data_IF_677924824812
#
_entry.id   IF_677924824812
#
_cell.length_a   1.000
_cell.length_b   1.000
_cell.length_c   1.000
_cell.angle_alpha   90.00
_cell.angle_beta   90.00
_cell.angle_gamma   90.00
#
_symmetry.space_group_name_H-M   'P 1'
#
loop_
_entity.id
_entity.type
_entity.pdbx_description
1 polymer ?
#
# COMPACT_ATOMS: atom_id res chain seq x y z
N UNK A 1 -92.01 39.22 -16.59
CA UNK A 1 -91.99 38.50 -15.45
C UNK A 1 -92.72 39.39 -14.21
N UNK A 2 -93.88 39.46 -13.95
CA UNK A 2 -93.72 40.48 -12.46
C UNK A 2 -93.27 40.50 -11.56
N UNK A 3 -92.45 41.37 -11.02
CA UNK A 3 -91.40 41.43 -9.83
C UNK A 3 -91.66 40.69 -8.87
N UNK A 4 -92.47 39.94 -8.19
CA UNK A 4 -92.93 38.99 -7.08
C UNK A 4 -92.18 38.03 -7.59
N UNK A 5 -91.99 37.36 -8.71
CA UNK A 5 -91.58 35.98 -9.11
C UNK A 5 -90.32 35.98 -8.95
N UNK A 6 -89.71 37.28 -9.77
CA UNK A 6 -87.78 37.59 -9.58
C UNK A 6 -87.49 37.99 -8.44
N UNK A 7 -88.34 38.26 -7.29
CA UNK A 7 -87.70 38.19 -5.55
C UNK A 7 -87.34 37.08 -5.34
N UNK A 8 -88.86 36.49 -5.77
CA UNK A 8 -88.75 34.97 -5.00
C UNK A 8 -88.00 33.92 -5.43
N UNK A 9 -87.89 33.93 -6.92
CA UNK A 9 -86.27 33.15 -7.32
C UNK A 9 -85.06 33.74 -6.70
N UNK A 10 -84.79 34.83 -6.58
CA UNK A 10 -83.90 35.46 -6.17
C UNK A 10 -83.23 35.00 -4.51
N UNK A 11 -84.55 35.12 -3.69
CA UNK A 11 -84.35 34.36 -2.58
C UNK A 11 -83.83 32.88 -2.68
N UNK A 12 -84.61 32.18 -3.09
CA UNK A 12 -84.41 30.78 -3.58
C UNK A 12 -83.28 30.43 -4.09
N UNK A 13 -82.32 31.14 -4.76
CA UNK A 13 -81.05 30.94 -4.94
C UNK A 13 -80.19 31.29 -4.12
N UNK A 14 -80.10 32.61 -3.22
CA UNK A 14 -79.66 32.70 -2.11
C UNK A 14 -79.54 31.89 -0.87
N UNK A 15 -80.62 31.33 -0.29
CA UNK A 15 -80.96 29.98 0.23
C UNK A 15 -79.89 28.68 -0.19
N UNK A 16 -80.00 28.26 -1.56
CA UNK A 16 -79.46 27.49 -2.08
C UNK A 16 -77.71 27.79 -1.71
N UNK A 17 -77.45 28.79 -2.03
CA UNK A 17 -75.95 28.92 -2.13
C UNK A 17 -75.49 29.06 -0.64
N UNK A 18 -76.53 29.53 0.31
CA UNK A 18 -75.81 29.36 1.63
C UNK A 18 -75.58 28.16 2.01
N UNK A 19 -76.58 27.06 1.92
CA UNK A 19 -76.71 26.07 2.06
C UNK A 19 -75.01 25.15 1.80
N UNK A 20 -75.00 25.38 0.61
CA UNK A 20 -74.24 25.28 -0.05
C UNK A 20 -72.79 25.24 0.47
N UNK A 21 -72.52 26.55 0.64
CA UNK A 21 -71.50 26.72 1.22
C UNK A 21 -71.44 26.48 2.65
N UNK A 22 -72.48 26.37 3.51
CA UNK A 22 -72.35 25.17 4.96
C UNK A 22 -72.11 24.03 5.04
N UNK A 23 -72.74 23.20 4.20
CA UNK A 23 -72.38 21.83 3.84
C UNK A 23 -70.74 21.65 3.17
N UNK A 24 -70.29 22.59 2.02
CA UNK A 24 -68.58 22.65 2.15
C UNK A 24 -67.91 23.11 3.49
N UNK A 25 -68.21 23.82 4.41
CA UNK A 25 -67.75 23.63 5.26
C UNK A 25 -67.63 23.00 6.58
N UNK A 26 -68.48 21.64 6.32
CA UNK A 26 -68.62 20.51 7.21
C UNK A 26 -67.85 19.45 6.71
N UNK A 27 -67.40 19.62 5.15
CA UNK A 27 -66.29 18.83 4.90
C UNK A 27 -64.58 18.58 5.44
N UNK A 28 -64.58 19.90 5.78
CA UNK A 28 -63.09 19.83 6.30
C UNK A 28 -62.72 20.27 7.87
N UNK A 29 -63.17 19.24 8.59
CA UNK A 29 -63.21 19.50 9.95
C UNK A 29 -62.02 18.06 9.61
N UNK A 30 -60.69 18.31 9.13
CA UNK A 30 -59.62 17.54 9.80
C UNK A 30 -59.58 17.59 10.93
N UNK A 31 -60.12 15.70 11.36
CA UNK A 31 -60.25 15.34 12.80
C UNK A 31 -58.42 15.84 13.29
N UNK A 32 -57.84 16.77 13.99
CA UNK A 32 -57.04 16.73 14.48
C UNK A 32 -57.27 16.14 15.80
N UNK A 33 -56.59 14.96 16.01
CA UNK A 33 -56.30 13.83 17.16
C UNK A 33 -55.63 14.62 17.79
N UNK A 34 -56.18 15.37 18.71
CA UNK A 34 -55.40 16.06 19.89
C UNK A 34 -54.36 14.86 20.12
N UNK A 35 -53.37 14.22 19.51
CA UNK A 35 -52.02 13.65 19.99
C UNK A 35 -51.88 14.36 21.45
N UNK A 36 -51.99 13.54 22.60
CA UNK A 36 -51.39 14.16 23.50
C UNK A 36 -49.65 14.21 23.95
N UNK A 37 -49.30 15.18 24.14
CA UNK A 37 -47.74 15.75 24.18
C UNK A 37 -46.92 14.67 24.42
N UNK A 38 -47.15 13.93 25.56
CA UNK A 38 -46.71 12.56 25.95
C UNK A 38 -46.19 11.83 24.68
N UNK A 39 -47.17 11.53 23.57
CA UNK A 39 -47.28 10.87 22.53
C UNK A 39 -46.08 11.08 21.83
N UNK A 40 -45.82 12.37 21.48
CA UNK A 40 -44.87 13.17 20.84
C UNK A 40 -43.71 12.83 21.19
N UNK A 41 -43.11 12.80 22.68
CA UNK A 41 -42.35 12.77 23.10
C UNK A 41 -41.70 11.03 22.93
N UNK A 42 -43.04 10.58 23.00
CA UNK A 42 -42.62 8.77 23.04
C UNK A 42 -42.08 8.82 21.40
N UNK A 43 -42.61 9.23 20.71
CA UNK A 43 -42.08 8.94 19.45
C UNK A 43 -40.80 9.18 18.80
N UNK A 44 -40.67 10.52 19.35
CA UNK A 44 -38.95 11.10 19.45
C UNK A 44 -38.12 10.51 19.92
N UNK A 45 -38.52 10.20 21.46
CA UNK A 45 -37.17 8.80 22.12
C UNK A 45 -37.42 7.78 21.19
N UNK A 46 -38.07 6.81 21.13
CA UNK A 46 -38.08 5.70 19.91
C UNK A 46 -36.94 5.92 18.54
N UNK A 47 -37.31 7.45 17.64
CA UNK A 47 -36.29 7.34 17.09
C UNK A 47 -35.44 7.01 17.22
N UNK A 48 -34.65 8.52 18.37
CA UNK A 48 -33.57 8.55 19.10
C UNK A 48 -32.30 6.92 19.32
N UNK A 49 -33.64 6.20 19.99
CA UNK A 49 -33.14 4.80 20.41
C UNK A 49 -33.28 4.24 19.66
N UNK A 50 -33.77 4.46 18.20
CA UNK A 50 -33.77 3.28 16.75
C UNK A 50 -32.58 3.57 16.21
N UNK A 51 -32.26 5.22 15.71
CA UNK A 51 -31.09 6.03 15.38
C UNK A 51 -29.77 5.73 16.05
N UNK A 52 -29.68 5.72 17.49
CA UNK A 52 -28.42 5.50 18.31
C UNK A 52 -28.31 3.78 17.95
N UNK A 53 -29.08 3.17 18.29
CA UNK A 53 -29.20 1.45 17.87
C UNK A 53 -28.55 1.07 16.45
N UNK A 54 -28.94 1.77 15.86
CA UNK A 54 -28.79 1.56 14.38
C UNK A 54 -27.37 2.09 14.11
N UNK A 55 -26.82 3.22 14.71
CA UNK A 55 -25.50 3.80 14.16
C UNK A 55 -24.39 3.01 15.16
N UNK A 56 -24.55 2.40 16.17
CA UNK A 56 -24.03 1.59 17.42
C UNK A 56 -24.07 0.40 16.70
N UNK A 57 -24.75 -0.69 15.84
CA UNK A 57 -24.84 -1.83 15.49
C UNK A 57 -24.24 -1.69 14.04
N UNK A 58 -24.06 -0.22 12.87
CA UNK A 58 -23.60 -0.04 11.67
C UNK A 58 -21.97 -0.09 12.28
N UNK A 59 -21.32 0.83 13.18
CA UNK A 59 -20.42 0.88 13.63
C UNK A 59 -19.65 -0.62 13.85
N UNK A 60 -20.38 -1.26 15.01
CA UNK A 60 -19.67 -2.76 14.89
C UNK A 60 -19.95 -3.56 14.15
N UNK A 61 -20.48 -2.91 13.11
CA UNK A 61 -20.36 -4.17 12.07
C UNK A 61 -19.07 -3.53 11.21
N UNK A 62 -18.94 -2.38 10.89
CA UNK A 62 -18.35 -1.82 10.35
C UNK A 62 -16.57 -1.91 10.89
N UNK A 63 -16.37 -1.80 12.19
CA UNK A 63 -15.36 -2.31 13.22
C UNK A 63 -15.07 -4.15 12.64
N UNK A 64 -16.01 -4.63 12.85
CA UNK A 64 -15.88 -6.05 12.28
C UNK A 64 -15.30 -6.68 11.09
N UNK A 65 -15.50 -5.90 10.20
CA UNK A 65 -15.56 -6.21 8.66
C UNK A 65 -13.77 -5.47 8.35
N UNK A 66 -13.56 -4.15 9.37
CA UNK A 66 -12.31 -3.67 8.97
C UNK A 66 -11.33 -4.33 9.66
N UNK A 67 -11.64 -5.20 10.75
CA UNK A 67 -11.15 -6.15 11.24
C UNK A 67 -10.65 -7.76 11.32
N UNK A 68 -11.24 -8.06 10.26
CA UNK A 68 -11.45 -9.43 9.52
C UNK A 68 -9.66 -10.03 9.53
N UNK A 69 -9.29 -10.33 11.07
CA UNK A 69 -7.34 -10.55 10.40
C UNK A 69 -6.88 -11.48 9.39
N UNK A 70 -7.98 -12.26 8.73
CA UNK A 70 -8.04 -13.02 7.43
C UNK A 70 -7.58 -12.19 6.75
N UNK A 71 -8.11 -10.76 6.69
CA UNK A 71 -8.11 -10.00 5.19
C UNK A 71 -6.69 -9.25 5.33
N UNK A 72 -6.07 -9.60 3.83
CA UNK A 72 -4.50 -9.19 3.42
C UNK A 72 -4.38 -8.35 2.47
N UNK A 73 -3.70 -7.39 2.93
CA UNK A 73 -3.44 -6.04 1.76
C UNK A 73 -1.95 -6.35 1.09
N UNK A 74 -2.10 -6.13 -0.24
CA UNK A 74 -0.99 -6.91 -0.42
C UNK A 74 -0.96 -5.51 -2.04
N UNK A 75 0.52 -4.67 -1.66
CA UNK A 75 1.20 -4.21 -2.83
C UNK A 75 1.85 -4.38 -3.45
N UNK A 76 1.41 -5.42 -4.56
CA UNK A 76 2.19 -5.29 -5.91
C UNK A 76 3.01 -4.38 -6.84
N UNK A 77 4.14 -4.65 -6.99
CA UNK A 77 4.96 -3.53 -8.11
C UNK A 77 5.74 -4.85 -9.23
N UNK A 78 5.34 -4.39 -10.64
CA UNK A 78 5.90 -5.52 -11.15
C UNK A 78 7.57 -4.99 -12.06
N UNK A 79 7.98 -5.82 -12.61
CA UNK A 79 9.10 -5.63 -12.79
C UNK A 79 9.08 -4.44 -13.95
N UNK A 80 10.40 -3.55 -13.82
CA UNK A 80 10.37 -2.18 -14.62
C UNK A 80 9.77 -1.02 -14.03
N UNK A 81 8.90 -1.23 -12.79
CA UNK A 81 8.06 -0.39 -11.75
C UNK A 81 8.76 -0.18 -10.83
N UNK A 82 8.44 0.98 -9.90
CA UNK A 82 8.92 1.32 -8.67
C UNK A 82 6.97 2.02 -7.84
N UNK A 83 7.07 2.04 -6.38
CA UNK A 83 6.01 2.51 -6.30
C UNK A 83 6.51 2.75 -4.73
N UNK A 84 5.68 4.04 -4.11
CA UNK A 84 5.52 4.37 -2.56
C UNK A 84 4.25 4.48 -2.43
N UNK A 85 4.25 3.78 -0.54
CA UNK A 85 3.36 3.69 -0.06
C UNK A 85 3.27 4.45 1.08
N UNK A 86 2.36 4.57 1.62
CA UNK A 86 2.18 4.94 3.33
C UNK A 86 1.40 3.78 4.32
N UNK A 87 1.83 3.56 5.41
CA UNK A 87 0.69 2.63 5.67
C UNK A 87 -0.01 3.58 6.67
N UNK A 88 -0.99 2.27 7.24
CA UNK A 88 -2.40 3.02 8.16
C UNK A 88 -1.29 3.54 9.49
N UNK A 89 -0.24 3.31 10.40
CA UNK A 89 0.79 4.14 10.89
C UNK A 89 1.68 5.39 10.71
N UNK A 90 1.46 5.66 9.30
CA UNK A 90 2.16 6.92 8.76
C UNK A 90 3.44 6.29 8.08
N UNK A 91 4.44 5.61 8.55
CA UNK A 91 5.42 4.45 7.94
C UNK A 91 5.80 4.61 6.39
N UNK A 92 6.51 4.98 5.69
CA UNK A 92 6.56 5.31 4.23
C UNK A 92 7.33 4.58 4.20
N UNK A 93 6.91 3.69 2.87
CA UNK A 93 7.70 2.35 2.19
C UNK A 93 7.72 2.77 0.47
N UNK A 94 8.79 2.67 0.44
CA UNK A 94 9.60 2.40 -1.31
C UNK A 94 9.73 1.46 -1.54
N UNK A 95 8.89 0.93 -2.42
CA UNK A 95 8.95 -0.47 -3.37
C UNK A 95 10.07 -0.65 -4.58
N UNK A 96 10.89 -1.13 -4.62
CA UNK A 96 12.06 -1.44 -5.76
C UNK A 96 10.88 -2.28 -6.84
N UNK A 97 11.87 -2.21 -8.09
CA UNK A 97 11.05 -3.59 -9.06
C UNK A 97 10.62 -4.76 -8.47
N UNK A 98 9.65 -5.33 -9.11
CA UNK A 98 9.54 -6.85 -8.55
C UNK A 98 9.32 -7.06 -7.04
N UNK A 99 8.32 -6.05 -6.54
CA UNK A 99 8.13 -6.06 -4.77
C UNK A 99 7.21 -6.57 -4.53
N UNK A 100 6.83 -7.15 -3.72
CA UNK A 100 5.49 -7.52 -3.51
C UNK A 100 5.66 -6.99 -1.62
N UNK A 101 4.42 -6.30 -1.11
CA UNK A 101 4.45 -5.66 0.41
C UNK A 101 3.09 -6.35 0.60
N UNK A 102 3.06 -7.13 1.74
CA UNK A 102 1.91 -7.58 2.60
C UNK A 102 1.86 -7.30 3.52
N UNK A 103 0.69 -6.99 4.11
CA UNK A 103 0.33 -6.86 5.43
C UNK A 103 -1.42 -7.29 5.89
N UNK A 104 -1.79 -7.47 7.36
CA UNK A 104 -3.08 -7.69 7.61
C UNK A 104 -3.98 -6.77 8.02
N UNK A 105 -5.37 -6.84 8.05
CA UNK A 105 -6.01 -6.02 8.70
C UNK A 105 -6.13 -5.35 10.16
N UNK A 106 -5.59 -6.20 10.82
CA UNK A 106 -4.94 -5.67 12.15
C UNK A 106 -3.72 -5.01 12.14
N UNK A 107 -3.14 -4.90 11.24
CA UNK A 107 -1.96 -3.76 11.21
C UNK A 107 -1.98 -2.72 11.95
N UNK A 108 -1.43 -2.34 12.85
CA UNK A 108 -0.95 -1.72 13.65
C UNK A 108 -1.99 -1.38 15.30
N UNK A 109 -2.87 -2.42 15.30
CA UNK A 109 -3.61 -2.86 16.59
C UNK A 109 -2.42 -3.33 17.36
N UNK A 110 -2.37 -4.86 17.28
CA UNK A 110 -1.41 -5.81 17.95
C UNK A 110 0.06 -5.63 17.62
N UNK A 111 0.64 -5.60 16.44
CA UNK A 111 1.84 -5.45 16.09
C UNK A 111 1.61 -4.16 14.66
N UNK A 112 3.00 -3.97 14.31
CA UNK A 112 3.10 -3.58 13.14
C UNK A 112 3.64 -3.99 12.06
N UNK A 113 3.12 -5.48 12.01
CA UNK A 113 3.85 -6.85 11.10
C UNK A 113 3.58 -6.52 8.77
N UNK A 114 4.53 -6.63 8.84
CA UNK A 114 5.03 -6.70 6.86
C UNK A 114 5.52 -7.80 6.67
N UNK A 115 5.18 -8.47 5.71
CA UNK A 115 5.93 -9.52 4.96
C UNK A 115 6.25 -8.79 3.71
N UNK A 116 7.42 -8.95 3.38
CA UNK A 116 8.59 -8.60 2.09
C UNK A 116 9.00 -9.47 0.74
N UNK A 117 8.83 -9.73 -0.26
CA UNK A 117 9.27 -10.36 -1.19
C UNK A 117 10.21 -9.33 -1.89
N UNK A 118 11.43 -9.30 -1.99
CA UNK A 118 11.81 -8.33 -3.18
C UNK A 118 12.94 -7.51 -2.33
N UNK A 119 12.89 -5.62 -2.89
CA UNK A 119 13.37 -4.81 -2.07
C UNK A 119 12.56 -3.71 -1.55
N UNK A 120 12.71 -2.96 -0.37
CA UNK A 120 12.06 -1.93 0.27
C UNK A 120 13.23 -1.14 1.21
N UNK A 121 12.60 0.24 1.05
CA UNK A 121 13.55 1.33 1.96
C UNK A 121 11.97 1.17 3.07
N UNK A 122 12.11 1.32 3.77
CA UNK A 122 11.29 2.02 4.89
C UNK A 122 11.88 3.34 5.98
N UNK A 123 11.00 4.06 5.65
CA UNK A 123 10.99 5.42 7.11
C UNK A 123 10.09 5.25 7.63
N UNK A 124 10.26 4.01 8.98
CA UNK A 124 9.28 3.98 9.79
C UNK A 124 9.10 5.17 11.10
N UNK A 125 7.89 5.07 11.21
CA UNK A 125 6.99 6.57 12.20
C UNK A 125 7.09 6.06 13.63
N UNK A 126 8.11 6.60 14.46
CA UNK A 126 8.34 6.32 15.46
C UNK A 126 7.41 6.25 16.33
N UNK A 127 7.41 4.85 17.05
CA UNK A 127 6.30 4.43 17.55
C UNK A 127 7.10 3.45 19.09
N UNK A 128 6.96 3.87 20.48
CA UNK A 128 8.28 3.16 21.64
C UNK A 128 7.31 1.79 21.86
N UNK A 129 5.78 2.15 21.40
CA UNK A 129 4.84 0.99 21.98
C UNK A 129 4.56 -0.45 21.39
N UNK A 130 4.78 -0.20 20.08
CA UNK A 130 4.53 -1.58 18.85
C UNK A 130 5.59 -1.52 18.43
N UNK A 131 6.48 -2.31 18.12
CA UNK A 131 7.28 -2.96 17.17
C UNK A 131 6.96 -2.58 15.64
N UNK A 132 7.82 -2.40 14.99
CA UNK A 132 7.81 -2.23 13.22
C UNK A 132 8.34 -3.90 12.89
N UNK A 133 7.80 -4.31 12.48
CA UNK A 133 8.49 -5.79 12.07
C UNK A 133 8.52 -5.83 10.63
N UNK A 134 9.66 -6.46 9.79
CA UNK A 134 9.52 -6.77 8.77
C UNK A 134 9.80 -8.54 8.49
N UNK A 135 9.09 -9.26 7.72
CA UNK A 135 9.38 -10.55 7.63
C UNK A 135 9.76 -11.02 6.34
N UNK A 136 11.07 -10.98 5.71
CA UNK A 136 11.80 -11.09 4.48
C UNK A 136 12.49 -12.56 4.21
N UNK A 137 11.71 -13.45 3.62
CA UNK A 137 12.12 -14.52 3.66
C UNK A 137 12.31 -15.61 4.99
N UNK A 138 13.81 -15.51 4.92
CA UNK A 138 14.11 -16.51 6.61
C UNK A 138 14.33 -15.48 7.31
N UNK A 139 14.75 -14.09 7.13
CA UNK A 139 15.02 -12.90 7.60
C UNK A 139 14.07 -12.37 8.47
N UNK A 140 13.95 -11.96 9.69
CA UNK A 140 13.01 -11.08 10.47
C UNK A 140 13.94 -9.57 11.23
N UNK A 141 13.24 -8.34 10.41
CA UNK A 141 13.86 -6.97 10.69
C UNK A 141 12.87 -6.48 11.89
N UNK A 142 13.17 -6.17 12.57
CA UNK A 142 12.61 -5.05 13.94
C UNK A 142 12.86 -3.77 14.24
N UNK A 143 12.28 -3.01 14.16
CA UNK A 143 12.05 -0.99 14.45
C UNK A 143 11.62 -0.53 15.19
N UNK A 144 11.98 0.62 15.87
CA UNK A 144 11.18 1.52 16.97
C UNK A 144 10.77 2.66 15.90
N UNK A 145 11.15 3.10 14.85
CA UNK A 145 11.35 4.02 14.69
C UNK A 145 12.67 4.74 13.89
N UNK A 146 12.78 4.05 12.67
CA UNK A 146 14.49 3.63 11.43
C UNK A 146 13.99 4.27 10.53
N UNK A 147 15.46 4.34 10.11
CA UNK A 147 15.30 4.20 8.43
C UNK A 147 16.14 3.42 7.71
N UNK A 148 15.42 2.11 7.35
CA UNK A 148 16.77 0.90 6.73
C UNK A 148 15.89 0.26 5.25
N UNK A 149 16.81 -0.37 4.63
CA UNK A 149 16.18 -1.00 3.50
C UNK A 149 16.83 -2.55 4.05
N UNK A 150 16.05 -3.34 3.13
CA UNK A 150 15.59 -4.58 2.83
C UNK A 150 15.91 -5.06 1.76
N UNK A 151 17.02 -6.02 1.65
CA UNK A 151 16.42 -6.56 0.07
C UNK A 151 16.27 -8.41 -0.06
N UNK A 152 15.84 -8.81 -0.01
CA UNK A 152 14.84 -10.33 0.02
C UNK A 152 14.17 -10.80 -1.38
N UNK A 153 14.46 -10.87 -2.74
CA UNK A 153 14.58 -11.67 -3.59
C UNK A 153 14.90 -12.83 -3.51
N UNK A 154 13.74 -13.34 -3.92
CA UNK A 154 13.68 -15.20 -3.54
C UNK A 154 14.98 -15.48 -4.25
N UNK A 155 15.22 -15.28 -5.68
CA UNK A 155 16.09 -15.22 -6.33
C UNK A 155 17.67 -15.10 -5.82
N UNK A 156 17.94 -14.10 -5.07
CA UNK A 156 19.20 -13.65 -4.82
C UNK A 156 19.54 -15.00 -3.62
N UNK A 157 21.24 -14.92 -3.66
CA UNK A 157 22.35 -15.53 -2.89
C UNK A 157 21.88 -15.50 -1.65
N UNK A 158 21.44 -13.58 -1.20
CA UNK A 158 21.72 -13.53 -0.02
C UNK A 158 20.26 -12.45 0.23
N UNK A 159 20.11 -12.54 1.48
CA UNK A 159 19.35 -11.51 2.01
C UNK A 159 20.23 -10.59 3.21
N UNK A 160 19.90 -9.10 2.83
CA UNK A 160 20.13 -8.18 3.37
C UNK A 160 19.51 -7.12 3.81
N UNK A 161 19.92 -6.71 5.31
CA UNK A 161 19.06 -5.43 5.48
C UNK A 161 20.28 -4.13 6.22
N UNK A 162 20.08 -3.32 5.55
CA UNK A 162 21.22 -2.05 5.93
C UNK A 162 20.40 -0.79 6.43
N UNK A 163 20.82 -0.74 7.57
CA UNK A 163 20.49 0.50 8.87
C UNK A 163 21.10 2.17 8.28
N UNK A 164 20.47 3.03 8.46
CA UNK A 164 20.73 4.70 8.03
C UNK A 164 20.43 5.40 9.18
N UNK A 165 19.20 4.94 10.21
CA UNK A 165 19.27 5.59 11.10
C UNK A 165 18.28 4.90 11.91
N UNK A 166 18.94 4.94 13.53
CA UNK A 166 18.15 4.37 14.84
C UNK A 166 18.75 3.62 15.29
N UNK A 167 17.95 1.87 15.34
CA UNK A 167 18.11 0.66 15.83
C UNK A 167 17.35 -0.46 14.87
N UNK A 168 18.27 -1.33 14.73
CA UNK A 168 17.36 -2.15 14.20
C UNK A 168 17.88 -3.43 14.54
N UNK A 169 16.98 -4.58 15.31
CA UNK A 169 17.31 -5.91 15.65
C UNK A 169 17.07 -6.73 14.12
N UNK A 170 17.92 -7.33 13.66
CA UNK A 170 17.66 -8.72 12.71
C UNK A 170 17.91 -9.70 13.28
N UNK A 171 17.09 -10.62 12.83
CA UNK A 171 17.11 -12.39 13.22
C UNK A 171 16.98 -13.78 12.14
N UNK A 172 17.60 -14.37 12.18
CA UNK A 172 17.91 -15.45 10.93
C UNK A 172 17.79 -16.76 11.71
N UNK A 173 16.55 -17.11 12.17
CA UNK A 173 16.81 -18.43 13.09
C UNK A 173 16.65 -18.24 14.18
N UNK A 174 17.95 -18.86 14.95
CA UNK A 174 17.66 -18.37 16.79
C UNK A 174 18.94 -17.51 16.32
N UNK A 175 19.73 -17.10 15.40
CA UNK A 175 20.57 -16.25 15.62
C UNK A 175 20.33 -14.66 14.97
N UNK A 176 20.48 -13.58 16.30
CA UNK A 176 20.37 -12.69 16.03
C UNK A 176 21.39 -10.96 15.82
N UNK A 177 21.37 -9.80 15.40
CA UNK A 177 22.46 -9.05 15.49
C UNK A 177 21.54 -7.90 15.37
N UNK A 178 22.01 -6.99 15.92
CA UNK A 178 21.73 -5.34 16.69
C UNK A 178 22.71 -4.61 15.51
N UNK A 179 22.11 -3.78 14.09
CA UNK A 179 22.83 -2.91 13.62
C UNK A 179 22.40 -1.79 13.83
N UNK A 180 24.04 -0.94 13.61
CA UNK A 180 23.79 0.43 13.77
C UNK A 180 23.81 1.05 12.65
N UNK A 181 24.13 2.63 12.29
CA UNK A 181 23.67 3.35 11.51
C UNK A 181 25.28 3.02 10.34
N UNK A 182 24.81 2.84 9.36
CA UNK A 182 25.64 2.83 8.52
C UNK A 182 26.30 1.07 8.52
N UNK A 183 25.63 0.17 9.00
CA UNK A 183 25.69 -1.39 8.94
C UNK A 183 24.73 -2.01 8.16
N UNK A 184 25.59 -2.85 7.52
CA UNK A 184 24.26 -3.80 6.81
C UNK A 184 24.60 -5.24 7.20
N UNK A 185 23.90 -6.05 7.43
CA UNK A 185 23.72 -7.60 7.35
C UNK A 185 23.67 -8.05 6.29
N UNK A 186 24.58 -9.11 6.14
CA UNK A 186 23.59 -9.83 4.76
C UNK A 186 23.98 -11.23 5.41
N UNK A 187 22.88 -12.33 4.71
CA UNK A 187 22.25 -13.55 5.15
C UNK A 187 22.59 -14.19 3.91
N UNK A 188 23.70 -15.10 3.81
CA UNK A 188 23.90 -15.80 2.63
C UNK A 188 23.24 -17.08 2.79
N UNK A 189 22.20 -17.53 1.91
CA UNK A 189 21.17 -18.93 1.64
C UNK A 189 21.69 -19.88 2.16
N UNK A 190 22.61 -20.68 1.12
CA UNK A 190 23.61 -21.66 0.82
C UNK A 190 24.46 -21.81 1.81
N UNK A 191 25.50 -20.94 2.44
CA UNK A 191 26.30 -21.41 3.47
C UNK A 191 25.37 -20.99 4.56
N UNK A 192 24.48 -20.35 5.20
CA UNK A 192 23.97 -20.33 6.35
C UNK A 192 24.50 -19.20 7.14
N UNK A 193 25.58 -18.34 6.58
CA UNK A 193 26.54 -17.53 7.41
C UNK A 193 25.79 -15.69 7.37
N UNK A 194 25.78 -15.44 8.51
CA UNK A 194 25.49 -13.61 8.80
C UNK A 194 27.05 -12.98 8.47
N UNK A 195 26.98 -11.78 7.92
CA UNK A 195 28.14 -10.93 8.14
C UNK A 195 27.50 -9.70 8.20
N UNK A 196 28.09 -8.99 8.90
CA UNK A 196 27.75 -7.69 9.00
C UNK A 196 29.35 -6.72 8.76
N UNK A 197 28.85 -5.89 7.97
CA UNK A 197 29.92 -4.72 7.22
C UNK A 197 29.54 -3.37 6.78
N UNK A 198 30.22 -2.26 6.62
CA UNK A 198 30.05 -0.91 6.58
C UNK A 198 30.16 -0.55 5.28
N UNK A 199 30.64 -1.50 4.28
CA UNK A 199 31.04 -1.37 3.11
C UNK A 199 30.13 -0.68 2.32
N UNK A 200 28.85 -1.23 2.19
CA UNK A 200 27.87 -1.25 1.40
C UNK A 200 26.77 -0.64 1.51
N UNK A 201 26.51 0.32 2.85
CA UNK A 201 25.51 0.56 3.62
C UNK A 201 25.13 2.12 2.75
N UNK A 202 26.15 2.83 2.33
CA UNK A 202 25.55 4.53 1.65
C UNK A 202 25.19 3.85 0.49
N UNK A 203 25.42 2.84 -0.16
CA UNK A 203 24.79 2.26 -1.23
C UNK A 203 23.38 1.46 -1.71
N UNK A 204 23.04 0.86 -0.65
CA UNK A 204 22.04 -0.03 -0.20
C UNK A 204 20.51 0.83 -0.91
N UNK A 205 20.59 2.28 -0.76
CA UNK A 205 19.16 3.13 -0.78
C UNK A 205 19.36 3.69 -2.49
N UNK A 206 20.75 3.79 -3.04
CA UNK A 206 20.92 4.58 -3.80
C UNK A 206 19.71 4.60 -5.07
N UNK A 207 18.91 3.12 -5.46
CA UNK A 207 17.96 2.67 -6.45
C UNK A 207 17.12 3.73 -6.43
N UNK A 208 16.57 4.34 -4.77
CA UNK A 208 15.37 5.44 -4.94
C UNK A 208 15.92 6.60 -5.83
N UNK A 209 16.86 6.79 -6.22
CA UNK A 209 17.66 8.17 -6.80
C UNK A 209 17.55 7.77 -8.12
N UNK A 210 17.16 6.51 -8.14
CA UNK A 210 17.61 6.10 -10.25
C UNK A 210 19.48 6.22 -9.76
N UNK A 211 19.91 5.12 -8.85
CA UNK A 211 21.18 5.00 -8.95
C UNK A 211 21.18 3.90 -9.36
N UNK A 212 22.57 2.81 -9.87
CA UNK A 212 23.01 1.40 -9.85
C UNK A 212 24.35 1.21 -9.23
N UNK A 213 24.64 0.40 -8.03
CA UNK A 213 25.85 0.50 -7.37
C UNK A 213 25.85 -1.25 -7.31
N UNK A 214 27.00 -1.66 -7.78
CA UNK A 214 27.79 -2.76 -8.31
C UNK A 214 28.84 -3.05 -8.13
N UNK A 215 29.69 -4.01 -7.13
CA UNK A 215 30.70 -4.15 -6.33
C UNK A 215 31.07 -5.66 -6.60
N UNK A 216 31.98 -6.06 -7.69
CA UNK A 216 32.24 -7.19 -8.13
C UNK A 216 30.99 -7.90 -8.27
N UNK A 217 29.74 -7.98 -9.05
CA UNK A 217 28.74 -9.03 -9.35
C UNK A 217 28.90 -9.64 -10.65
N UNK A 218 28.98 -10.47 -10.52
CA UNK A 218 29.20 -11.57 -11.74
C UNK A 218 28.09 -10.72 -12.89
N UNK A 219 28.29 -10.83 -14.42
CA UNK A 219 27.14 -10.59 -15.51
C UNK A 219 26.02 -11.15 -15.50
N UNK A 220 26.39 -12.62 -14.95
CA UNK A 220 24.74 -13.35 -14.73
C UNK A 220 24.01 -12.85 -13.56
N UNK A 221 24.46 -12.13 -12.54
CA UNK A 221 23.85 -11.50 -11.08
C UNK A 221 23.31 -9.90 -11.69
N UNK A 222 24.26 -9.50 -12.48
CA UNK A 222 23.91 -8.53 -13.70
C UNK A 222 22.73 -8.46 -14.59
N UNK A 223 22.47 -9.32 -14.93
CA UNK A 223 21.37 -9.67 -15.76
C UNK A 223 20.14 -10.24 -15.26
N UNK A 224 20.12 -10.69 -13.93
CA UNK A 224 19.12 -11.12 -13.48
C UNK A 224 18.50 -9.48 -12.69
N UNK A 225 19.82 -8.34 -12.10
CA UNK A 225 19.21 -7.22 -11.69
C UNK A 225 18.21 -6.02 -13.15
N UNK A 226 18.80 -6.45 -14.65
CA UNK A 226 18.68 -5.41 -15.49
C UNK A 226 17.04 -6.68 -16.06
N UNK A 227 17.16 -7.72 -16.06
CA UNK A 227 15.51 -8.44 -15.89
C UNK A 227 14.74 -7.57 -14.86
N UNK A 228 14.64 -7.58 -13.76
CA UNK A 228 13.91 -6.66 -12.78
C UNK A 228 13.51 -5.17 -12.81
N UNK A 229 14.66 -4.37 -13.22
CA UNK A 229 14.64 -3.03 -13.54
C UNK A 229 14.21 -2.34 -14.33
N UNK A 230 14.30 -3.37 -15.52
CA UNK A 230 13.82 -3.06 -17.32
C UNK A 230 13.38 -4.15 -17.84
N UNK A 231 12.43 -4.92 -17.24
CA UNK A 231 12.09 -6.12 -17.57
C UNK A 231 12.16 -6.37 -19.11
N UNK A 232 13.49 -7.10 -19.23
CA UNK A 232 14.14 -6.95 -20.32
C UNK A 232 15.09 -8.63 -20.04
N UNK A 233 15.15 -9.71 -20.88
CA UNK A 233 16.18 -10.99 -20.68
C UNK A 233 17.45 -10.56 -20.80
N UNK A 234 18.41 -11.23 -20.48
CA UNK A 234 19.26 -10.94 -20.72
C UNK A 234 20.18 -12.10 -21.00
N UNK A 235 20.82 -12.21 -22.60
CA UNK A 235 21.24 -14.15 -22.97
C UNK A 235 22.66 -13.75 -22.90
N UNK A 236 23.10 -14.87 -22.82
CA UNK A 236 24.85 -14.88 -22.99
C UNK A 236 25.23 -16.18 -24.03
N UNK A 237 25.81 -14.94 -24.71
CA UNK A 237 26.40 -16.46 -25.98
C UNK A 237 27.24 -17.29 -25.58
N UNK A 238 27.95 -17.05 -24.51
CA UNK A 238 28.85 -17.82 -24.05
C UNK A 238 28.59 -18.36 -22.43
N UNK A 239 29.30 -19.20 -22.17
CA UNK A 239 29.15 -19.58 -20.65
C UNK A 239 30.24 -18.58 -19.99
N UNK A 240 31.63 -18.24 -20.68
CA UNK A 240 32.64 -17.60 -19.99
C UNK A 240 32.27 -16.38 -19.61
N UNK A 241 31.64 -15.71 -20.29
CA UNK A 241 31.23 -14.46 -20.41
C UNK A 241 30.15 -13.89 -18.94
N UNK A 242 29.48 -15.01 -18.36
CA UNK A 242 28.53 -15.02 -17.08
C UNK A 242 30.03 -14.70 -15.83
N UNK A 243 30.71 -15.18 -16.15
CA UNK A 243 31.96 -15.17 -14.75
C UNK A 243 32.44 -13.87 -14.90
N UNK A 244 32.60 -13.34 -15.64
CA UNK A 244 32.72 -11.66 -16.18
C UNK A 244 32.53 -10.38 -14.48
N UNK A 245 33.35 -9.93 -14.18
CA UNK A 245 32.49 -9.37 -13.18
C UNK A 245 33.01 -7.39 -13.26
N UNK A 246 31.68 -7.14 -12.71
CA UNK A 246 31.74 -5.43 -12.76
C UNK A 246 31.39 -4.65 -11.61
N UNK A 247 31.99 -3.78 -11.62
CA UNK A 247 32.20 -2.93 -10.31
C UNK A 247 31.73 -1.25 -10.90
N UNK A 248 30.72 -0.41 -10.04
CA UNK A 248 30.78 0.55 -10.45
C UNK A 248 29.68 1.32 -9.68
N UNK A 249 29.17 2.75 -10.33
CA UNK A 249 28.16 3.61 -9.58
C UNK A 249 27.72 4.25 -10.99
N UNK A 250 26.57 3.95 -11.60
CA UNK A 250 25.59 4.32 -12.41
C UNK A 250 24.75 4.84 -12.37
N UNK A 251 24.96 6.32 -12.80
CA UNK A 251 23.84 7.47 -12.35
C UNK A 251 22.63 7.71 -13.62
N UNK A 252 21.78 7.97 -13.29
CA UNK A 252 21.01 8.36 -14.65
C UNK A 252 20.63 7.22 -15.69
N UNK A 253 20.06 5.76 -15.01
CA UNK A 253 20.28 4.33 -15.80
C UNK A 253 19.03 4.13 -16.47
N UNK A 254 19.25 4.43 -17.73
CA UNK A 254 18.47 3.96 -18.55
C UNK A 254 19.23 2.80 -19.18
N UNK A 255 18.46 1.38 -19.83
CA UNK A 255 19.16 -0.03 -20.05
C UNK A 255 20.25 0.14 -20.74
N UNK A 256 19.99 0.96 -21.87
CA UNK A 256 21.20 1.19 -23.13
C UNK A 256 22.39 2.34 -22.63
N UNK A 257 22.37 2.86 -21.56
CA UNK A 257 23.37 3.21 -21.04
C UNK A 257 24.27 2.52 -19.83
N UNK A 258 23.36 1.73 -18.75
CA UNK A 258 23.93 0.92 -18.48
C UNK A 258 24.83 -0.29 -19.03
N UNK A 259 24.00 -0.13 -20.58
CA UNK A 259 24.93 -1.87 -20.82
C UNK A 259 25.82 -1.25 -21.69
N UNK A 260 25.85 -0.25 -22.40
CA UNK A 260 26.99 0.65 -23.05
C UNK A 260 28.21 0.98 -21.96
N UNK A 261 27.79 1.23 -20.85
CA UNK A 261 29.06 1.46 -19.70
C UNK A 261 29.46 0.54 -19.42
N UNK A 262 29.17 -0.79 -19.38
CA UNK A 262 29.39 -2.51 -18.82
C UNK A 262 30.19 -2.86 -20.09
N UNK A 263 29.81 -2.65 -21.49
CA UNK A 263 30.81 -3.01 -22.44
C UNK A 263 31.84 -2.40 -22.44
N UNK A 264 31.99 -1.15 -22.23
CA UNK A 264 33.10 -0.13 -22.37
C UNK A 264 34.11 -0.64 -21.26
N UNK A 265 33.86 -1.01 -19.89
CA UNK A 265 34.73 -1.34 -19.26
C UNK A 265 34.88 -3.04 -18.92
N UNK A 266 34.19 -4.04 -19.10
CA UNK A 266 34.20 -4.98 -19.99
C UNK A 266 34.56 -6.00 -21.25
N UNK A 267 35.40 -7.17 -21.40
CA UNK A 267 35.41 -7.31 -22.70
C UNK A 267 34.52 -8.33 -23.47
N UNK A 268 33.25 -7.55 -23.41
CA UNK A 268 31.49 -7.71 -23.83
C UNK A 268 31.42 -6.80 -25.02
N UNK A 269 30.64 -7.66 -26.15
CA UNK A 269 29.53 -6.80 -26.99
C UNK A 269 28.00 -6.85 -26.92
N UNK A 270 27.47 -6.11 -27.25
CA UNK A 270 26.19 -6.71 -26.91
C UNK A 270 25.28 -6.35 -28.49
N UNK A 271 24.15 -7.15 -28.52
CA UNK A 271 23.30 -6.76 -29.63
C UNK A 271 21.78 -7.05 -28.82
N UNK A 272 20.87 -5.92 -29.53
CA UNK A 272 19.83 -5.64 -29.42
C UNK A 272 18.40 -6.80 -30.17
N UNK A 273 18.18 -7.70 -29.52
CA UNK A 273 17.30 -8.93 -30.46
C UNK A 273 15.85 -9.16 -29.91
N UNK A 274 14.50 -8.38 -30.86
CA UNK A 274 13.37 -8.43 -30.18
C UNK A 274 13.06 -8.03 -29.08
N UNK A 275 13.77 -7.04 -28.14
CA UNK A 275 14.12 -6.50 -26.98
C UNK A 275 14.51 -7.36 -25.83
N UNK A 276 15.30 -8.19 -26.32
CA UNK A 276 16.05 -8.88 -25.59
C UNK A 276 17.50 -8.27 -25.80
N UNK A 277 18.41 -8.51 -24.89
CA UNK A 277 20.31 -8.07 -24.66
C UNK A 277 20.71 -9.59 -24.82
N UNK A 278 21.42 -9.65 -26.10
CA UNK A 278 22.31 -10.39 -26.36
C UNK A 278 23.52 -10.29 -26.00
N UNK A 279 24.66 -10.89 -24.80
CA UNK A 279 26.13 -10.43 -24.49
C UNK A 279 26.72 -12.16 -25.33
N UNK A 280 27.91 -11.43 -25.78
CA UNK A 280 29.02 -11.84 -26.30
C UNK A 280 30.13 -11.82 -26.03
N UNK A 281 31.44 -12.26 -26.19
CA UNK A 281 32.73 -11.93 -25.62
C UNK A 281 33.28 -10.94 -26.92
N UNK A 282 33.83 -9.98 -26.39
CA UNK A 282 34.94 -8.86 -27.44
C UNK A 282 35.83 -9.98 -27.60
N UNK A 283 36.06 -10.11 -28.88
CA UNK A 283 37.51 -11.05 -29.83
C UNK A 283 38.34 -9.50 -30.05
#
# INVERSE_FOLDING_TARGET
LPVEVQTRMFREIQARMHAGMAEKKKRKAIFWLKIPQWVSYAAVAILLIGFSTTAFLYKNLADEIASDPLRTYRVLVDKGQRASVMLPDGTKVWLNSHTELTYNADYGKENRLVALSGEAYFEVEKDSTSHFIVKAGEMEVEALGTAFNVRAYEEDKKLTATLFEGKVRTAVGKDEVILRPDESLSFDKVSRKMQVSKDIAAYARMWKDNELFFKGETLQEVAVMLDRLYNVQVRFASEKVKHYRFSGVIKNNSLENVIELISLTAPITYKKVGGDIVIDERK
#
